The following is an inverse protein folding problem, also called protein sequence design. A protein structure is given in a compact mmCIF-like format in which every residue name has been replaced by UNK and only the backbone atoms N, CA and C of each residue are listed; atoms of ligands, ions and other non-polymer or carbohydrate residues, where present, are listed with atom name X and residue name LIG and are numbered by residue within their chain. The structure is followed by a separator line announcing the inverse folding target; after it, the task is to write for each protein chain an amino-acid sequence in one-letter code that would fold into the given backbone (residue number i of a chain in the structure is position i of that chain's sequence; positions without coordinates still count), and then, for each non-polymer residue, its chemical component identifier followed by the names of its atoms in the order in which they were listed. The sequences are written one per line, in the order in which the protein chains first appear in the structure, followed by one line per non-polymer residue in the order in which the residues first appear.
data_IF_563604849387
#
_entry.id   IF_563604849387
#
_cell.length_a   1.000
_cell.length_b   1.000
_cell.length_c   1.000
_cell.angle_alpha   90.00
_cell.angle_beta   90.00
_cell.angle_gamma   90.00
#
_symmetry.space_group_name_H-M   'P 1'
#
loop_
_entity.id
_entity.type
_entity.pdbx_description
1 polymer ?
#
# COMPACT_ATOMS: atom_id res chain seq x y z
N UNK A 1 49.27 -22.43 -4.86
CA UNK A 1 48.43 -21.90 -5.97
C UNK A 1 47.06 -22.21 -6.02
N UNK A 2 47.63 -23.72 -6.99
CA UNK A 2 46.23 -24.80 -7.29
C UNK A 2 45.06 -24.46 -6.01
N UNK A 3 45.40 -24.94 -4.49
CA UNK A 3 44.32 -25.52 -3.67
C UNK A 3 43.55 -24.29 -3.49
N UNK A 4 43.90 -22.84 -3.30
CA UNK A 4 43.66 -21.37 -3.38
C UNK A 4 42.97 -21.27 -4.02
N UNK A 5 42.51 -21.53 -5.27
CA UNK A 5 41.53 -21.32 -6.27
C UNK A 5 40.89 -22.30 -6.61
N UNK A 6 40.80 -23.24 -6.15
CA UNK A 6 39.46 -25.05 -5.78
C UNK A 6 39.06 -24.23 -4.54
N UNK A 7 39.05 -23.60 -3.49
CA UNK A 7 37.80 -22.99 -2.46
C UNK A 7 37.44 -21.98 -2.85
N UNK A 8 38.35 -20.80 -3.74
CA UNK A 8 37.67 -20.05 -4.50
C UNK A 8 36.15 -20.10 -5.18
N UNK A 9 36.34 -21.11 -5.98
CA UNK A 9 35.87 -22.07 -6.90
C UNK A 9 34.58 -22.33 -6.07
N UNK A 10 34.57 -23.34 -5.11
CA UNK A 10 33.46 -23.53 -4.36
C UNK A 10 32.95 -22.60 -3.33
N UNK A 11 33.51 -21.71 -2.99
CA UNK A 11 32.67 -20.59 -2.52
C UNK A 11 31.62 -19.88 -3.15
N UNK A 12 32.32 -19.75 -4.77
CA UNK A 12 31.20 -19.10 -5.32
C UNK A 12 30.23 -19.75 -6.58
N UNK A 13 30.17 -20.99 -6.42
CA UNK A 13 29.01 -22.18 -6.41
C UNK A 13 28.35 -22.32 -5.63
N UNK A 14 28.16 -21.92 -3.78
CA UNK A 14 27.18 -21.69 -3.12
C UNK A 14 26.62 -21.08 -3.28
N UNK A 15 26.90 -19.43 -3.47
CA UNK A 15 26.45 -18.27 -3.67
C UNK A 15 25.53 -18.22 -4.77
N UNK A 16 25.77 -18.61 -6.23
CA UNK A 16 25.00 -19.07 -6.88
C UNK A 16 24.06 -20.03 -6.62
N UNK A 17 23.94 -20.92 -6.32
CA UNK A 17 23.07 -22.19 -5.96
C UNK A 17 22.02 -21.20 -5.00
N UNK A 18 22.51 -20.34 -4.01
CA UNK A 18 21.72 -19.41 -2.93
C UNK A 18 20.71 -18.45 -3.65
N UNK A 19 21.45 -18.25 -4.73
CA UNK A 19 20.50 -17.01 -5.09
C UNK A 19 19.69 -17.33 -6.03
N UNK A 20 19.71 -18.24 -6.72
CA UNK A 20 18.66 -19.42 -7.76
C UNK A 20 17.39 -20.00 -6.67
N UNK A 21 17.69 -20.41 -5.86
CA UNK A 21 16.56 -20.82 -4.99
C UNK A 21 16.17 -19.24 -3.95
N UNK A 22 16.69 -18.12 -4.05
CA UNK A 22 16.09 -17.18 -3.77
C UNK A 22 14.76 -16.74 -4.96
N UNK A 23 15.73 -16.40 -5.86
CA UNK A 23 15.03 -15.70 -7.13
C UNK A 23 13.50 -16.73 -6.97
N UNK A 24 14.05 -17.64 -7.26
CA UNK A 24 13.01 -19.02 -7.39
C UNK A 24 11.86 -18.96 -6.61
N UNK A 25 11.86 -18.52 -5.13
CA UNK A 25 10.76 -18.35 -4.31
C UNK A 25 9.93 -16.92 -4.22
N UNK A 26 11.03 -16.18 -4.74
CA UNK A 26 10.20 -14.45 -5.18
C UNK A 26 9.38 -14.71 -5.90
N UNK A 27 10.00 -15.22 -7.10
CA UNK A 27 8.76 -15.55 -8.35
C UNK A 27 7.46 -16.22 -8.19
N UNK A 28 7.64 -17.26 -7.09
CA UNK A 28 6.39 -17.70 -6.56
C UNK A 28 5.82 -17.22 -5.57
N UNK A 29 6.20 -16.19 -4.70
CA UNK A 29 5.53 -14.81 -4.23
C UNK A 29 4.50 -14.29 -4.68
N UNK A 30 5.35 -13.74 -5.92
CA UNK A 30 4.93 -12.30 -6.82
C UNK A 30 3.81 -13.66 -7.95
N UNK A 31 3.82 -14.70 -8.06
CA UNK A 31 2.74 -15.48 -9.00
C UNK A 31 1.51 -15.38 -7.82
N UNK A 32 1.96 -16.19 -6.59
CA UNK A 32 0.53 -15.80 -5.51
C UNK A 32 -0.04 -14.81 -5.22
N UNK A 33 0.58 -13.48 -5.67
CA UNK A 33 0.21 -12.10 -5.24
C UNK A 33 -1.07 -12.14 -6.34
N UNK A 34 -1.02 -12.45 -7.43
CA UNK A 34 -1.71 -12.51 -8.65
C UNK A 34 -3.05 -13.87 -8.54
N UNK A 35 -2.62 -14.16 -7.52
CA UNK A 35 -4.00 -14.74 -7.65
C UNK A 35 -4.72 -14.68 -5.63
N UNK A 36 -5.89 -15.20 -5.24
CA UNK A 36 -6.75 -14.36 -3.88
C UNK A 36 -6.17 -15.67 -2.81
N UNK A 37 -4.84 -15.66 -3.02
CA UNK A 37 -4.21 -16.49 -1.92
C UNK A 37 -2.92 -15.57 -1.36
N UNK A 38 -3.18 -14.43 -0.84
CA UNK A 38 -1.98 -13.35 0.10
C UNK A 38 -1.55 -13.84 1.58
N UNK A 39 -2.17 -14.97 2.37
CA UNK A 39 -1.29 -15.80 2.90
C UNK A 39 -0.40 -16.34 2.71
N UNK A 40 -0.66 -17.53 1.61
CA UNK A 40 0.51 -18.10 0.93
C UNK A 40 1.83 -17.51 0.10
N UNK A 41 1.58 -16.46 -0.47
CA UNK A 41 2.46 -14.88 -0.71
C UNK A 41 3.09 -14.63 0.25
N UNK A 42 2.71 -14.01 1.61
CA UNK A 42 3.51 -14.11 2.90
C UNK A 42 4.35 -14.98 3.44
N UNK A 43 4.21 -16.43 3.59
CA UNK A 43 5.05 -17.02 3.82
C UNK A 43 5.84 -17.28 2.83
N UNK A 44 5.87 -17.39 1.71
CA UNK A 44 6.98 -17.20 0.71
C UNK A 44 8.31 -16.30 0.53
N UNK A 45 7.27 -14.85 0.94
CA UNK A 45 8.49 -13.50 1.16
C UNK A 45 8.68 -13.88 2.50
N UNK A 46 8.28 -14.39 3.53
CA UNK A 46 8.82 -14.87 5.09
C UNK A 46 10.25 -15.68 4.71
N UNK A 47 10.00 -16.69 3.96
CA UNK A 47 11.62 -17.66 3.64
C UNK A 47 12.34 -17.13 3.01
N UNK A 48 12.04 -15.79 1.84
CA UNK A 48 13.26 -15.11 1.32
C UNK A 48 13.93 -14.56 2.24
N UNK A 49 13.01 -13.75 3.04
CA UNK A 49 13.68 -12.89 4.36
C UNK A 49 14.11 -14.21 5.52
N UNK A 50 14.43 -15.64 5.64
CA UNK A 50 15.34 -15.68 5.66
C UNK A 50 16.48 -16.57 5.38
N UNK A 51 16.62 -16.17 4.06
CA UNK A 51 17.71 -16.52 3.64
C UNK A 51 18.38 -15.01 2.88
N UNK A 52 17.48 -14.03 2.75
CA UNK A 52 18.17 -12.64 2.86
C UNK A 52 17.18 -11.78 3.82
N UNK A 53 17.51 -11.62 4.90
CA UNK A 53 17.07 -10.86 5.81
C UNK A 53 16.65 -8.76 5.48
N UNK A 54 17.82 -9.09 4.54
CA UNK A 54 17.43 -7.34 4.36
C UNK A 54 17.27 -7.03 2.24
N UNK A 55 16.48 -8.93 1.61
CA UNK A 55 15.91 -8.38 1.03
C UNK A 55 14.67 -7.03 0.82
N UNK A 56 15.19 -5.92 0.00
CA UNK A 56 14.00 -4.61 0.01
C UNK A 56 12.32 -5.30 -0.88
N UNK A 57 12.85 -6.39 -1.79
CA UNK A 57 11.22 -6.67 -1.92
C UNK A 57 10.12 -7.40 -0.89
N UNK A 58 10.88 -8.39 -0.23
CA UNK A 58 10.72 -9.38 0.34
C UNK A 58 10.11 -8.17 1.67
N UNK A 59 10.41 -7.47 2.41
CA UNK A 59 10.46 -6.85 3.19
C UNK A 59 9.13 -5.46 3.21
N UNK A 60 8.88 -5.37 2.05
CA UNK A 60 7.91 -4.19 1.34
C UNK A 60 6.51 -4.91 1.16
N UNK A 61 6.71 -6.47 0.72
CA UNK A 61 5.71 -6.84 0.24
C UNK A 61 4.94 -7.25 1.36
N UNK A 62 5.32 -8.13 2.31
CA UNK A 62 5.51 -8.38 3.79
C UNK A 62 4.98 -6.87 4.47
N UNK A 63 4.90 -6.28 4.53
CA UNK A 63 4.74 -5.09 5.52
C UNK A 63 3.31 -4.51 4.63
N UNK A 64 3.15 -4.68 3.09
CA UNK A 64 1.71 -4.38 2.22
C UNK A 64 0.61 -5.86 2.82
N UNK A 65 1.13 -7.07 2.44
CA UNK A 65 0.30 -7.66 2.90
C UNK A 65 0.05 -8.15 4.56
N UNK A 66 0.90 -7.87 5.38
CA UNK A 66 0.23 -7.89 6.57
C UNK A 66 -0.95 -7.05 6.59
N UNK A 67 -0.59 -6.04 6.10
CA UNK A 67 -1.73 -4.47 6.34
C UNK A 67 -3.25 -5.16 5.50
N UNK A 68 -2.76 -6.12 4.53
CA UNK A 68 -4.48 -6.42 3.58
C UNK A 68 -5.11 -7.54 4.50
N UNK A 69 -4.16 -8.45 5.15
CA UNK A 69 -5.06 -9.57 5.56
C UNK A 69 -5.23 -9.27 6.92
N UNK A 70 -4.84 -7.95 7.22
CA UNK A 70 -4.87 -7.42 8.82
C UNK A 70 -6.40 -6.35 8.63
N UNK A 71 -6.81 -6.42 7.34
CA UNK A 71 -7.58 -5.38 7.10
C UNK A 71 -8.96 -6.13 7.29
N UNK A 72 -8.77 -7.44 6.54
CA UNK A 72 -9.46 -8.60 6.46
C UNK A 72 -9.78 -9.59 8.06
N UNK A 73 -9.62 -9.35 8.81
CA UNK A 73 -9.75 -9.95 10.48
C UNK A 73 -10.68 -9.61 10.76
N UNK A 74 -11.57 -10.12 11.39
CA UNK A 74 -12.46 -9.90 12.23
C UNK A 74 -12.15 -9.57 13.56
N UNK A 75 -11.32 -10.45 14.30
CA UNK A 75 -10.43 -10.64 15.29
C UNK A 75 -10.14 -9.44 15.66
N UNK A 76 -9.92 -8.12 16.48
CA UNK A 76 -9.47 -6.77 16.88
C UNK A 76 -7.95 -6.85 17.02
N UNK A 77 -7.59 -7.79 18.33
CA UNK A 77 -6.51 -8.77 18.28
C UNK A 77 -5.75 -9.22 17.12
N UNK A 78 -5.84 -9.84 16.66
CA UNK A 78 -5.53 -10.23 15.35
C UNK A 78 -4.92 -9.63 14.24
N UNK A 79 -6.13 -8.78 14.20
CA UNK A 79 -6.08 -7.70 13.04
C UNK A 79 -4.62 -5.97 13.68
N UNK A 80 -4.48 -5.94 15.01
CA UNK A 80 -3.36 -5.02 15.44
C UNK A 80 -2.89 -5.45 15.41
N UNK A 81 -2.60 -6.99 15.50
CA UNK A 81 -1.03 -7.28 15.03
C UNK A 81 -0.40 -7.86 14.00
N UNK A 82 -1.64 -8.08 12.98
CA UNK A 82 -0.92 -8.04 11.90
C UNK A 82 -0.57 -6.25 10.95
N UNK A 83 -1.19 -5.27 11.56
CA UNK A 83 -0.39 -3.97 11.68
C UNK A 83 0.52 -3.47 12.35
N UNK A 84 0.83 -4.17 13.64
CA UNK A 84 2.08 -3.98 14.17
C UNK A 84 3.31 -4.77 13.47
N UNK A 85 3.15 -5.81 12.73
CA UNK A 85 4.07 -6.48 11.94
C UNK A 85 4.41 -5.90 10.91
N UNK A 86 3.10 -5.65 10.25
CA UNK A 86 3.65 -4.28 8.68
C UNK A 86 4.37 -3.28 9.30
N UNK A 87 3.89 -2.24 10.01
CA UNK A 87 4.67 -1.27 10.56
C UNK A 87 6.55 -2.04 10.81
N UNK A 88 6.96 -2.88 11.53
CA UNK A 88 8.29 -3.70 11.60
C UNK A 88 8.97 -3.95 10.47
N UNK A 89 8.01 -4.58 9.46
CA UNK A 89 8.44 -4.75 8.20
C UNK A 89 9.06 -3.69 6.88
N UNK A 90 7.50 -2.59 7.32
CA UNK A 90 7.98 -0.99 6.61
C UNK A 90 9.07 -0.53 6.98
N UNK A 91 9.21 -0.21 8.54
CA UNK A 91 10.54 0.46 9.42
C UNK A 91 11.67 -0.26 9.01
N UNK A 92 11.56 -1.73 8.74
CA UNK A 92 12.90 -2.33 8.31
C UNK A 92 13.51 -1.99 7.03
N UNK A 93 12.63 -2.01 5.96
CA UNK A 93 12.60 -1.58 4.90
C UNK A 93 13.54 -0.12 4.52
N UNK A 94 12.43 1.11 5.28
CA UNK A 94 12.69 1.93 5.15
C UNK A 94 13.87 2.39 6.06
N UNK A 95 14.87 1.70 6.87
CA UNK A 95 15.41 2.22 7.61
C UNK A 95 16.92 1.40 6.52
N UNK A 96 16.71 0.71 5.83
CA UNK A 96 17.88 0.11 4.89
C UNK A 96 17.80 0.51 3.82
N UNK A 97 16.58 1.22 3.22
CA UNK A 97 16.50 1.28 1.81
C UNK A 97 15.77 3.32 1.61
N UNK A 98 16.16 4.52 2.30
CA UNK A 98 15.47 5.26 2.26
C UNK A 98 15.30 6.11 0.99
N UNK A 99 15.71 5.50 0.24
CA UNK A 99 15.65 6.37 -0.83
C UNK A 99 15.08 5.33 -2.45
N UNK A 100 14.34 3.91 -1.73
CA UNK A 100 13.41 3.12 -2.48
C UNK A 100 12.12 3.57 -2.27
N UNK A 101 11.21 3.16 -3.28
CA UNK A 101 9.95 4.23 -3.22
C UNK A 101 9.30 2.98 -2.84
N UNK A 102 9.29 1.97 -3.05
CA UNK A 102 8.40 0.50 -2.33
C UNK A 102 8.26 0.45 -0.76
N UNK A 103 9.66 0.81 -0.74
CA UNK A 103 9.99 1.12 0.91
C UNK A 103 9.22 2.29 1.48
N UNK A 104 8.81 3.28 1.14
CA UNK A 104 8.42 5.11 1.50
C UNK A 104 7.10 4.22 1.18
N UNK A 105 6.34 3.80 0.14
CA UNK A 105 4.78 3.45 0.06
C UNK A 105 4.42 2.40 1.14
N UNK A 106 5.52 1.39 1.44
CA UNK A 106 5.10 0.55 2.48
C UNK A 106 5.27 1.29 3.99
N UNK A 107 5.94 2.41 4.35
CA UNK A 107 5.60 3.17 5.54
C UNK A 107 4.19 4.09 5.63
N UNK A 108 3.89 4.11 3.89
CA UNK A 108 2.94 5.22 4.08
C UNK A 108 1.68 4.51 4.14
N UNK A 109 1.53 2.66 3.99
CA UNK A 109 0.16 2.01 4.12
C UNK A 109 0.28 1.52 5.74
N UNK A 110 0.95 1.39 6.07
CA UNK A 110 1.56 0.77 7.20
C UNK A 110 1.21 2.00 8.24
N UNK A 111 1.56 3.36 8.57
CA UNK A 111 0.83 4.47 9.04
C UNK A 111 -0.22 5.08 8.45
N UNK A 112 -0.79 4.70 7.69
CA UNK A 112 -2.48 4.40 7.09
C UNK A 112 -2.93 2.90 8.63
N UNK A 113 -2.86 2.07 8.58
CA UNK A 113 -3.12 1.18 9.37
C UNK A 113 -2.91 2.01 11.58
N UNK A 114 -1.86 2.64 10.96
CA UNK A 114 -1.87 3.08 12.79
C UNK A 114 -2.65 4.08 13.19
N UNK A 115 -3.15 4.68 11.83
CA UNK A 115 -3.93 6.26 11.96
C UNK A 115 -5.11 5.40 12.30
N UNK A 116 -5.82 3.99 12.39
CA UNK A 116 -6.91 3.42 13.24
C UNK A 116 -6.86 2.98 14.39
N UNK A 117 -5.66 2.80 15.09
CA UNK A 117 -5.79 2.22 16.09
C UNK A 117 -5.19 3.46 17.41
N UNK A 118 -4.86 4.56 16.88
CA UNK A 118 -4.45 5.64 17.43
C UNK A 118 -5.62 6.89 17.36
N UNK A 119 -5.57 8.00 18.66
CA UNK A 119 -6.08 8.72 18.82
C UNK A 119 -5.31 10.49 18.95
N UNK A 120 -5.87 11.50 19.02
CA UNK A 120 -5.29 12.62 19.40
C UNK A 120 -3.59 12.84 18.54
N UNK A 121 -2.79 13.58 19.08
CA UNK A 121 -1.64 13.70 18.74
C UNK A 121 -1.06 12.40 17.93
N UNK A 122 -1.42 11.60 18.26
CA UNK A 122 -0.39 10.15 17.83
C UNK A 122 -1.07 10.00 16.05
N UNK A 123 -2.28 10.25 16.29
CA UNK A 123 -2.99 9.76 15.10
C UNK A 123 -3.10 10.93 14.20
N UNK A 124 -2.78 12.46 14.73
CA UNK A 124 -2.02 13.82 13.43
C UNK A 124 -0.73 13.29 13.16
N UNK A 125 -0.09 13.03 13.89
CA UNK A 125 1.23 12.66 13.54
C UNK A 125 1.15 11.51 12.22
N UNK A 126 0.82 10.28 12.74
CA UNK A 126 0.66 9.36 11.56
C UNK A 126 0.30 10.08 10.51
N UNK A 127 -1.17 10.53 10.36
CA UNK A 127 -1.65 11.37 9.37
C UNK A 127 -0.54 12.26 8.51
N UNK A 128 0.55 13.32 9.24
CA UNK A 128 1.67 14.16 8.38
C UNK A 128 2.62 12.64 7.61
N UNK A 129 3.13 11.58 8.56
CA UNK A 129 4.21 10.95 8.26
C UNK A 129 3.64 10.07 7.37
N UNK A 130 2.13 9.94 6.78
CA UNK A 130 1.62 9.18 5.75
C UNK A 130 2.16 10.10 4.45
N UNK A 131 1.39 11.45 4.78
CA UNK A 131 1.77 11.73 3.26
C UNK A 131 3.50 12.04 3.18
N UNK A 132 4.09 12.25 3.90
CA UNK A 132 5.61 12.74 3.86
C UNK A 132 6.01 11.45 3.08
N UNK A 133 5.73 10.12 3.69
CA UNK A 133 6.31 8.96 3.01
C UNK A 133 5.60 8.62 1.80
N UNK A 134 4.42 9.37 1.31
CA UNK A 134 3.69 9.12 0.34
C UNK A 134 4.13 10.02 -1.01
N UNK A 135 4.70 11.44 -0.50
CA UNK A 135 5.32 12.11 -1.51
C UNK A 135 6.88 11.79 -1.60
N UNK A 136 7.75 11.41 -0.93
CA UNK A 136 8.76 11.02 -1.20
C UNK A 136 8.56 9.52 -1.94
N UNK A 137 7.98 8.41 -2.31
CA UNK A 137 7.74 7.82 -3.21
C UNK A 137 7.71 8.45 -4.83
N UNK A 138 6.71 9.19 -4.60
CA UNK A 138 6.29 9.73 -6.10
C UNK A 138 7.64 10.73 -6.41
N UNK A 139 8.23 11.33 -5.09
CA UNK A 139 9.21 12.21 -5.94
C UNK A 139 10.88 11.10 -6.83
N UNK A 140 10.68 9.78 -5.56
CA UNK A 140 11.55 8.70 -6.33
C UNK A 140 11.42 8.26 -7.56
N UNK A 141 10.12 7.84 -7.84
CA UNK A 141 9.42 7.18 -8.71
C UNK A 141 8.09 7.46 -8.93
N UNK A 142 8.28 8.44 -9.92
CA UNK A 142 6.68 8.94 -10.55
C UNK A 142 5.72 8.04 -10.92
N UNK A 143 6.09 7.20 -11.66
CA UNK A 143 5.15 5.99 -12.06
C UNK A 143 4.95 4.77 -10.63
N UNK A 144 5.03 5.09 -9.82
CA UNK A 144 4.35 4.37 -8.70
C UNK A 144 2.86 4.69 -8.70
N UNK A 145 2.18 4.06 -9.13
CA UNK A 145 0.71 4.28 -8.88
C UNK A 145 -0.12 4.18 -7.58
N UNK A 146 1.19 3.33 -6.30
CA UNK A 146 0.55 3.15 -5.33
C UNK A 146 0.77 4.51 -4.61
N UNK A 147 1.41 5.07 -4.83
CA UNK A 147 2.45 6.29 -4.22
C UNK A 147 1.09 7.49 -4.13
N UNK A 148 1.02 7.65 -5.73
CA UNK A 148 0.04 8.26 -6.00
C UNK A 148 -1.44 8.21 -5.28
N UNK A 149 -2.05 6.87 -5.69
CA UNK A 149 -3.42 6.34 -5.03
C UNK A 149 -3.30 6.81 -3.65
N UNK A 150 -1.99 6.68 -2.56
CA UNK A 150 -2.38 7.03 -1.13
C UNK A 150 -2.28 8.46 -1.01
N UNK A 151 -1.50 9.06 -1.99
CA UNK A 151 -1.94 10.65 -2.24
C UNK A 151 -3.43 11.21 -2.33
N UNK A 152 -3.97 10.49 -2.92
CA UNK A 152 -5.49 10.58 -3.62
C UNK A 152 -6.32 10.41 -2.39
N UNK A 153 -6.12 9.22 -1.49
CA UNK A 153 -6.72 9.24 -0.54
C UNK A 153 -6.72 9.97 0.41
N UNK A 154 -5.25 10.20 0.83
CA UNK A 154 -4.77 11.27 2.25
C UNK A 154 -5.92 12.80 1.24
N UNK A 155 -5.68 13.40 0.50
CA UNK A 155 -6.51 14.50 0.08
C UNK A 155 -8.28 14.28 0.28
N UNK A 156 -8.63 13.21 -0.36
CA UNK A 156 -9.98 12.82 -0.03
C UNK A 156 -10.46 12.88 1.54
N UNK A 157 -9.57 12.27 2.35
CA UNK A 157 -9.81 12.34 3.67
C UNK A 157 -9.83 13.48 4.66
N UNK A 158 -8.69 14.07 4.31
CA UNK A 158 -8.20 15.21 4.90
C UNK A 158 -9.11 16.23 4.26
N UNK A 159 -9.44 16.77 2.90
CA UNK A 159 -10.26 17.39 2.44
C UNK A 159 -11.86 17.21 3.03
N UNK A 160 -12.01 15.76 3.43
CA UNK A 160 -13.47 15.18 4.42
C UNK A 160 -13.45 15.90 5.88
N UNK A 161 -12.95 16.55 6.22
CA UNK A 161 -12.87 16.73 7.91
C UNK A 161 -13.94 17.99 8.03
N UNK A 162 -14.72 18.11 8.77
CA UNK A 162 -15.46 19.00 9.16
C UNK A 162 -14.86 20.28 9.52
N UNK A 163 -15.71 21.40 9.73
CA UNK A 163 -14.46 22.81 10.45
C UNK A 163 -13.99 22.71 11.70
N UNK A 164 -14.98 21.90 12.62
CA UNK A 164 -14.79 21.47 13.90
C UNK A 164 -13.44 20.91 14.29
N UNK A 165 -13.52 19.78 13.17
CA UNK A 165 -12.36 18.39 13.36
C UNK A 165 -11.19 19.33 13.15
N UNK A 166 -10.93 19.72 11.68
CA UNK A 166 -10.21 21.05 11.18
C UNK A 166 -9.74 21.72 12.32
N UNK A 167 -10.68 22.66 13.07
CA UNK A 167 -9.76 23.99 13.75
C UNK A 167 -9.63 23.09 15.52
N UNK A 168 -10.21 21.93 15.61
CA UNK A 168 -9.49 20.89 16.78
C UNK A 168 -8.12 20.24 16.55
N UNK A 169 -7.89 19.56 15.85
CA UNK A 169 -6.56 19.45 15.23
C UNK A 169 -5.80 20.52 14.94
N UNK A 170 -5.80 21.45 14.53
CA UNK A 170 -4.91 23.02 14.59
C UNK A 170 -4.92 23.34 15.80
N UNK A 171 -5.59 23.69 16.82
CA UNK A 171 -5.23 23.94 18.28
C UNK A 171 -4.33 23.23 18.92
N UNK A 172 -4.61 21.92 18.67
CA UNK A 172 -4.48 20.92 19.39
C UNK A 172 -2.93 20.27 19.14
N UNK A 173 -2.87 20.47 17.75
CA UNK A 173 -1.55 19.36 17.52
C UNK A 173 -1.06 20.23 16.16
N UNK A 174 -1.14 20.93 16.03
CA UNK A 174 -0.68 22.16 14.72
C UNK A 174 -1.71 21.88 13.26
N UNK A 175 -1.31 22.37 12.79
CA UNK A 175 -2.08 22.63 11.18
C UNK A 175 -1.65 21.33 10.13
N UNK A 176 -2.64 20.61 9.89
CA UNK A 176 -2.83 19.30 9.12
C UNK A 176 -2.41 20.46 7.53
N UNK A 177 -1.14 19.64 6.89
CA UNK A 177 -1.03 20.20 5.36
C UNK A 177 -2.45 20.53 4.87
N UNK A 178 -2.09 21.11 3.83
CA UNK A 178 -3.49 21.70 2.72
C UNK A 178 -4.06 21.02 2.28
N UNK A 179 -5.01 20.26 1.68
CA UNK A 179 -5.50 19.25 1.24
C UNK A 179 -7.28 19.79 0.29
N UNK A 180 -7.26 19.25 -0.80
CA UNK A 180 -8.42 19.47 -1.50
C UNK A 180 -9.30 18.24 -2.56
N UNK A 181 -10.29 18.14 -2.40
CA UNK A 181 -10.98 17.45 -3.43
C UNK A 181 -10.18 17.40 -4.73
N UNK A 182 -10.10 18.76 -5.20
CA UNK A 182 -9.66 18.68 -6.81
C UNK A 182 -7.97 18.09 -6.46
N UNK A 183 -7.17 17.69 -6.06
CA UNK A 183 -6.10 17.28 -5.36
C UNK A 183 -6.23 15.98 -5.47
N UNK A 184 -6.98 15.25 -5.10
CA UNK A 184 -7.24 13.72 -4.72
C UNK A 184 -7.83 13.49 -6.15
N UNK A 185 -8.84 13.86 -6.82
CA UNK A 185 -9.64 13.59 -8.02
C UNK A 185 -7.91 13.65 -9.01
N UNK A 186 -7.67 14.70 -9.01
CA UNK A 186 -6.06 14.68 -9.48
C UNK A 186 -4.84 13.67 -9.67
N UNK A 187 -4.69 13.02 -8.25
CA UNK A 187 -4.09 11.90 -7.77
C UNK A 187 -4.24 10.65 -7.83
N UNK A 188 -5.81 10.44 -8.13
CA UNK A 188 -6.70 9.18 -8.18
C UNK A 188 -6.44 8.99 -10.00
N UNK A 189 -6.52 9.82 -10.60
CA UNK A 189 -6.62 10.25 -12.25
C UNK A 189 -4.96 9.91 -12.64
N UNK A 190 -4.39 10.28 -11.71
CA UNK A 190 -2.36 9.87 -12.38
C UNK A 190 -2.78 8.50 -11.74
N UNK A 191 -3.01 7.83 -10.64
CA UNK A 191 -2.35 6.51 -10.46
C UNK A 191 -3.52 5.41 -11.02
N UNK A 192 -4.45 6.01 -12.32
CA UNK A 192 -5.30 5.49 -12.95
C UNK A 192 -4.28 5.23 -14.25
N UNK A 193 -4.18 6.03 -14.83
CA UNK A 193 -3.12 6.07 -16.02
C UNK A 193 -2.14 5.66 -16.07
N UNK A 194 -1.45 5.11 -14.50
CA UNK A 194 -0.11 4.15 -14.30
C UNK A 194 -1.13 2.61 -14.24
N UNK A 195 -1.67 2.40 -13.70
CA UNK A 195 -2.37 0.94 -13.52
C UNK A 195 -4.25 1.21 -13.52
N UNK A 196 -3.99 0.64 -14.98
CA UNK A 196 -5.70 0.70 -15.42
C UNK A 196 -6.13 -0.86 -14.96
N UNK A 197 -5.82 -1.34 -13.86
CA UNK A 197 -6.90 -2.56 -13.02
C UNK A 197 -6.41 -2.55 -11.51
N UNK A 198 -6.39 -1.38 -11.33
CA UNK A 198 -6.27 -1.29 -9.45
C UNK A 198 -7.60 -0.97 -9.00
N UNK A 199 -8.48 -1.59 -9.37
CA UNK A 199 -9.96 -1.75 -8.96
C UNK A 199 -10.02 -0.80 -7.29
N UNK A 200 -9.04 -0.84 -6.80
CA UNK A 200 -9.45 -0.37 -5.40
C UNK A 200 -9.36 1.32 -6.01
N UNK A 201 -8.66 1.90 -6.72
CA UNK A 201 -7.93 3.16 -7.03
C UNK A 201 -9.14 3.55 -7.65
N UNK A 202 -9.98 3.12 -8.30
CA UNK A 202 -11.24 3.33 -9.57
C UNK A 202 -12.70 3.40 -8.42
N UNK A 203 -12.93 2.65 -7.39
CA UNK A 203 -13.55 3.06 -6.34
C UNK A 203 -13.55 4.30 -5.60
N UNK A 204 -12.44 4.52 -5.08
CA UNK A 204 -12.10 6.19 -4.32
C UNK A 204 -12.06 6.77 -5.32
N UNK A 205 -11.50 7.04 -6.58
CA UNK A 205 -12.14 7.72 -7.48
C UNK A 205 -13.51 7.95 -8.04
N UNK A 206 -14.53 7.29 -7.97
CA UNK A 206 -15.87 7.43 -8.16
C UNK A 206 -16.00 8.04 -6.78
N UNK A 207 -15.85 7.56 -6.05
CA UNK A 207 -16.19 8.22 -4.64
C UNK A 207 -15.86 9.90 -4.58
N UNK A 208 -14.71 9.93 -4.84
CA UNK A 208 -14.29 11.54 -4.94
C UNK A 208 -15.34 12.67 -5.82
N UNK A 209 -15.46 11.63 -7.16
CA UNK A 209 -16.30 12.31 -8.01
C UNK A 209 -17.70 12.53 -7.74
N UNK A 210 -17.90 11.77 -7.56
CA UNK A 210 -19.14 12.03 -6.36
C UNK A 210 -19.57 12.52 -5.16
N UNK A 211 -18.34 12.94 -4.69
CA UNK A 211 -18.14 14.14 -3.66
C UNK A 211 -17.81 15.69 -4.25
N UNK A 212 -17.47 15.46 -4.88
CA UNK A 212 -17.61 16.88 -6.34
C UNK A 212 -18.26 16.91 -7.19
N UNK A 213 -19.83 16.39 -7.32
CA UNK A 213 -20.66 16.69 -7.93
C UNK A 213 -20.70 15.97 -9.11
N UNK A 214 -19.67 15.39 -9.40
CA UNK A 214 -19.97 14.71 -11.11
C UNK A 214 -20.56 13.37 -11.03
N UNK A 215 -21.85 12.92 -10.57
CA UNK A 215 -22.56 11.51 -10.62
C UNK A 215 -21.93 10.80 -11.83
N UNK A 216 -22.03 11.62 -13.46
CA UNK A 216 -21.58 10.78 -14.38
C UNK A 216 -20.34 10.26 -14.36
N UNK A 217 -19.00 11.03 -13.99
CA UNK A 217 -17.65 10.24 -13.65
C UNK A 217 -17.87 8.96 -13.11
N UNK A 218 -18.41 9.37 -11.46
CA UNK A 218 -18.56 8.57 -10.44
C UNK A 218 -18.76 7.07 -10.93
N UNK A 219 -19.85 7.41 -11.91
CA UNK A 219 -20.51 6.08 -12.34
C UNK A 219 -20.08 5.26 -13.30
N UNK A 220 -19.37 6.31 -14.29
CA UNK A 220 -18.50 5.25 -15.41
C UNK A 220 -17.06 5.03 -14.61
N UNK A 221 -16.35 5.73 -13.40
CA UNK A 221 -15.62 4.42 -13.21
C UNK A 221 -16.36 3.83 -12.59
N UNK A 222 -17.75 3.44 -11.32
CA UNK A 222 -18.16 2.29 -10.84
C UNK A 222 -18.22 1.32 -11.85
N UNK A 223 -18.58 1.58 -13.02
CA UNK A 223 -19.26 0.43 -14.01
C UNK A 223 -17.96 -0.15 -14.30
N UNK A 224 -16.85 0.78 -14.52
CA UNK A 224 -15.57 0.20 -15.32
C UNK A 224 -14.85 -1.02 -14.64
N UNK A 225 -14.75 -0.37 -13.22
CA UNK A 225 -13.77 -1.29 -12.29
C UNK A 225 -14.73 -2.79 -11.78
N UNK A 226 -16.17 -2.74 -12.30
CA UNK A 226 -16.45 -4.11 -12.13
C UNK A 226 -16.47 -5.11 -13.61
N UNK A 227 -15.46 -4.73 -14.85
CA UNK A 227 -15.53 -5.20 -15.75
C UNK A 227 -13.76 -5.76 -15.86
N UNK A 228 -12.71 -5.14 -14.64
CA UNK A 228 -11.62 -5.65 -14.48
C UNK A 228 -11.54 -6.81 -13.64
N UNK A 229 -10.63 -7.68 -14.34
CA UNK A 229 -10.11 -9.30 -13.41
C UNK A 229 -10.01 -9.11 -11.90
N UNK A 230 -10.53 -9.67 -11.28
CA UNK A 230 -10.36 -10.00 -9.81
C UNK A 230 -8.62 -10.54 -9.91
N UNK A 231 -7.51 -9.49 -8.68
CA UNK A 231 -6.17 -10.20 -8.44
C UNK A 231 -5.89 -10.22 -7.39
N UNK A 232 -7.01 -9.64 -6.37
CA UNK A 232 -6.72 -9.56 -5.14
C UNK A 232 -8.12 -10.32 -4.43
N UNK A 233 -7.79 -11.22 -3.10
CA UNK A 233 -8.73 -11.40 -2.12
C UNK A 233 -9.29 -9.56 -2.19
N UNK A 234 -9.09 -8.54 -2.04
CA UNK A 234 -10.19 -7.62 -1.69
C UNK A 234 -10.84 -7.28 -2.67
N UNK A 235 -10.45 -7.13 -3.91
CA UNK A 235 -11.21 -7.17 -5.71
C UNK A 235 -12.21 -7.30 -5.58
N UNK A 236 -13.41 -8.61 -4.98
CA UNK A 236 -14.69 -9.00 -4.78
C UNK A 236 -15.73 -7.90 -3.95
N UNK A 237 -14.57 -7.67 -2.70
CA UNK A 237 -15.54 -6.61 -1.80
C UNK A 237 -15.47 -5.63 -2.13
N UNK A 238 -14.98 -4.81 -3.00
CA UNK A 238 -14.75 -3.65 -3.45
C UNK A 238 -15.86 -3.54 -4.65
N UNK A 239 -15.93 -4.52 -5.61
CA UNK A 239 -17.20 -4.78 -6.50
C UNK A 239 -18.41 -5.07 -5.98
N UNK A 240 -18.45 -5.59 -4.90
CA UNK A 240 -20.12 -5.61 -4.37
C UNK A 240 -20.13 -4.05 -3.99
N UNK A 241 -19.08 -3.43 -3.42
CA UNK A 241 -19.56 -2.15 -3.03
C UNK A 241 -20.10 -1.29 -3.85
N UNK A 242 -19.70 -0.97 -5.22
CA UNK A 242 -19.51 -0.29 -6.44
C UNK A 242 -20.63 -1.01 -6.86
N UNK A 243 -21.04 -2.02 -6.92
CA UNK A 243 -22.83 -2.27 -7.20
C UNK A 243 -23.67 -1.99 -6.51
N UNK A 244 -23.79 -1.62 -4.51
CA UNK A 244 -23.74 -1.04 -3.82
C UNK A 244 -24.53 -0.24 -4.16
N UNK A 245 -22.97 0.74 -4.64
CA UNK A 245 -22.82 2.48 -4.74
C UNK A 245 -23.67 2.86 -5.86
N UNK A 246 -23.68 2.14 -7.20
CA UNK A 246 -24.42 2.27 -8.34
C UNK A 246 -25.99 2.36 -8.39
N UNK A 247 -26.42 1.10 -7.58
CA UNK A 247 -28.37 1.67 -7.25
C UNK A 247 -28.69 2.66 -5.97
N UNK A 248 -27.33 3.21 -5.17
CA UNK A 248 -27.86 4.44 -4.73
C UNK A 248 -27.99 5.40 -4.93
N UNK A 249 -26.54 5.78 -6.16
CA UNK A 249 -26.35 7.11 -6.92
C UNK A 249 -26.88 6.67 -8.64
N UNK A 250 -27.70 6.13 -8.80
CA UNK A 250 -29.08 5.88 -10.31
C UNK A 250 -29.89 6.41 -9.56
#
# INVERSE_FOLDING_TARGET
MKKILFLLLFTQLNNILFAQDVNAILKEAQRLELVPDQKAALVKYKEVLKLQPNNVVALTNCAELCSNIGSRESNSKSRDNYYAVSLIYAKTAYKLYPANDAANVAMAIAQGRIILLKSGKEKIAAVKDLKMYADKATAINPSNFKAWHILGKWHYEVSSLNAFERSAAKLLYGALPTASLPSAIQYFEKAKTLSNTFILNYLELAKAYKKNGDKAKALAQLNYLLTIKNSTEDDQVYKNEAAVLIKKWI
#
